data_IF_114604094206
#
_entry.id   IF_114604094206
#
_cell.length_a   1.000
_cell.length_b   1.000
_cell.length_c   1.000
_cell.angle_alpha   90.00
_cell.angle_beta   90.00
_cell.angle_gamma   90.00
#
_symmetry.space_group_name_H-M   'P 1'
#
loop_
_entity.id
_entity.type
_entity.pdbx_description
1 polymer ?
#
# COMPACT_ATOMS: atom_id res chain seq x y z
N UNK A 1 0.71 -31.77 -8.05
CA UNK A 1 1.27 -30.18 -7.46
C UNK A 1 2.09 -29.51 -8.38
N UNK A 2 2.15 -28.67 -8.18
CA UNK A 2 2.71 -27.31 -8.90
C UNK A 2 3.32 -26.29 -7.86
N UNK A 3 4.37 -25.38 -7.62
CA UNK A 3 5.05 -24.39 -6.74
C UNK A 3 4.74 -23.49 -7.52
N UNK A 4 3.87 -22.28 -6.51
CA UNK A 4 4.34 -20.95 -6.86
C UNK A 4 5.33 -19.96 -6.04
N UNK A 5 5.86 -18.86 -6.59
CA UNK A 5 7.09 -18.40 -6.32
C UNK A 5 6.11 -16.75 -6.08
N UNK A 6 6.25 -16.39 -5.29
CA UNK A 6 6.33 -14.50 -5.49
C UNK A 6 7.59 -14.19 -4.74
N UNK A 7 8.07 -13.45 -5.63
CA UNK A 7 9.08 -12.14 -5.81
C UNK A 7 9.37 -11.15 -5.93
N UNK A 8 9.34 -10.84 -4.84
CA UNK A 8 10.37 -9.08 -4.85
C UNK A 8 11.86 -8.79 -4.34
N UNK A 9 12.63 -7.77 -5.06
CA UNK A 9 13.95 -7.34 -4.48
C UNK A 9 14.16 -6.03 -5.06
N UNK A 10 13.75 -5.11 -4.08
CA UNK A 10 14.19 -3.27 -4.11
C UNK A 10 14.52 -2.90 -2.70
N UNK A 11 14.85 -1.55 -3.27
CA UNK A 11 15.39 -0.32 -2.44
C UNK A 11 14.24 0.61 -2.06
N UNK A 12 14.83 0.99 -0.07
CA UNK A 12 13.92 1.83 -0.02
C UNK A 12 15.06 2.35 1.15
N UNK A 13 14.95 4.29 0.65
CA UNK A 13 15.21 5.31 1.86
C UNK A 13 14.39 5.52 2.80
N UNK A 14 14.94 5.57 4.10
CA UNK A 14 14.42 5.75 5.17
C UNK A 14 15.23 6.59 6.21
N UNK A 15 14.66 7.35 7.33
CA UNK A 15 15.36 7.02 8.36
C UNK A 15 16.01 6.25 9.35
N UNK A 16 17.17 6.60 10.52
CA UNK A 16 17.02 5.66 11.03
C UNK A 16 16.33 4.75 11.83
N UNK A 17 16.01 5.55 12.37
CA UNK A 17 14.48 5.60 13.35
C UNK A 17 13.43 4.09 12.42
N UNK A 18 13.25 4.51 11.50
CA UNK A 18 12.48 3.51 10.78
C UNK A 18 13.31 2.09 10.48
N UNK A 19 14.47 2.20 9.96
CA UNK A 19 14.70 1.09 9.74
C UNK A 19 15.27 0.03 10.90
N UNK A 20 15.61 0.62 12.47
CA UNK A 20 15.73 0.26 13.39
C UNK A 20 14.05 -0.40 13.84
N UNK A 21 13.06 0.08 13.67
CA UNK A 21 12.11 -0.62 13.37
C UNK A 21 12.00 -1.91 13.39
N UNK A 22 12.56 -1.71 12.10
CA UNK A 22 12.34 -3.00 11.02
C UNK A 22 13.31 -4.20 11.68
N UNK A 23 14.44 -4.17 12.01
CA UNK A 23 15.14 -5.06 13.12
C UNK A 23 14.23 -5.75 13.89
N UNK A 24 13.13 -4.61 15.24
CA UNK A 24 12.72 -5.02 15.99
C UNK A 24 11.46 -5.60 15.40
N UNK A 25 10.63 -5.60 13.99
CA UNK A 25 9.52 -6.54 13.64
C UNK A 25 10.35 -7.76 13.12
N UNK A 26 12.00 -8.19 13.00
CA UNK A 26 12.12 -9.74 12.24
C UNK A 26 12.30 -9.90 13.72
N UNK A 27 12.87 -9.09 14.85
CA UNK A 27 13.12 -9.92 16.03
C UNK A 27 11.81 -10.53 16.84
N UNK A 28 10.58 -9.69 16.22
CA UNK A 28 9.63 -9.86 16.72
C UNK A 28 8.80 -11.62 15.96
N UNK A 29 9.14 -11.34 14.97
CA UNK A 29 8.82 -12.51 14.06
C UNK A 29 9.42 -13.93 14.63
N UNK A 30 10.87 -13.62 15.16
CA UNK A 30 11.92 -14.67 15.74
C UNK A 30 11.19 -14.85 17.20
N UNK A 31 11.25 -14.23 18.10
CA UNK A 31 10.59 -14.34 19.09
C UNK A 31 9.01 -15.32 18.65
N UNK A 32 8.28 -15.00 17.90
CA UNK A 32 7.30 -16.04 17.63
C UNK A 32 7.09 -17.18 17.23
N UNK A 33 8.25 -17.36 16.34
CA UNK A 33 8.55 -18.51 15.89
C UNK A 33 9.01 -19.89 17.05
N UNK A 34 9.19 -18.98 18.51
CA UNK A 34 9.87 -20.27 18.93
C UNK A 34 8.42 -20.56 20.02
N UNK A 35 7.48 -20.45 19.82
CA UNK A 35 6.63 -20.78 20.18
C UNK A 35 6.35 -21.11 21.74
N UNK A 36 7.16 -20.36 22.35
CA UNK A 36 6.99 -20.59 23.90
C UNK A 36 5.61 -19.97 24.49
N UNK A 37 5.61 -20.03 26.03
CA UNK A 37 4.23 -19.75 27.00
C UNK A 37 3.95 -18.43 26.75
N UNK A 38 2.70 -18.27 27.19
CA UNK A 38 2.23 -16.42 26.92
C UNK A 38 3.23 -15.35 28.01
N UNK A 39 3.72 -16.14 29.08
CA UNK A 39 4.32 -15.25 29.82
C UNK A 39 5.91 -14.74 29.15
N UNK A 40 6.60 -16.26 28.81
CA UNK A 40 7.49 -16.04 28.10
C UNK A 40 7.83 -14.93 27.19
N UNK A 41 7.03 -14.91 26.39
CA UNK A 41 6.01 -14.04 25.16
C UNK A 41 6.22 -13.08 25.38
N UNK A 42 5.32 -12.44 26.40
CA UNK A 42 5.23 -11.21 27.14
C UNK A 42 6.41 -10.47 28.02
N UNK A 43 7.21 -11.28 28.05
CA UNK A 43 8.48 -10.68 28.84
C UNK A 43 9.67 -10.43 27.52
N UNK A 44 9.36 -11.57 26.47
CA UNK A 44 10.24 -10.92 25.34
C UNK A 44 9.75 -9.48 24.15
N UNK A 45 8.25 -9.56 24.48
CA UNK A 45 7.69 -8.57 23.56
C UNK A 45 8.66 -6.98 24.59
N UNK A 46 8.90 -7.17 25.74
CA UNK A 46 8.92 -6.16 26.49
C UNK A 46 10.59 -5.77 26.07
N UNK A 47 10.82 -6.73 25.93
CA UNK A 47 12.98 -6.53 25.19
C UNK A 47 12.73 -5.59 24.11
N UNK A 48 11.66 -5.44 23.04
CA UNK A 48 11.39 -4.63 22.11
C UNK A 48 11.33 -3.53 22.11
N UNK A 49 12.13 -2.85 21.00
CA UNK A 49 12.62 -1.14 21.45
C UNK A 49 10.99 -0.48 21.47
N UNK A 50 11.12 0.51 22.19
CA UNK A 50 9.95 1.61 22.66
C UNK A 50 9.04 2.11 21.48
N UNK A 51 9.67 2.46 20.35
CA UNK A 51 8.94 2.87 19.01
C UNK A 51 8.43 1.79 18.58
N UNK A 52 8.88 0.49 18.37
CA UNK A 52 8.10 -0.63 18.15
C UNK A 52 6.94 -0.98 19.13
N UNK A 53 6.73 -0.73 20.63
CA UNK A 53 6.13 -0.83 21.32
C UNK A 53 4.80 0.13 21.06
N UNK A 54 5.29 1.12 20.80
CA UNK A 54 4.12 2.10 20.09
C UNK A 54 3.42 2.19 19.21
N UNK A 55 4.13 1.63 18.35
CA UNK A 55 2.92 1.44 16.96
C UNK A 55 2.34 0.00 17.02
N UNK A 56 2.56 -0.85 17.23
CA UNK A 56 2.11 -2.05 17.73
C UNK A 56 2.14 -2.24 19.09
N UNK A 57 1.13 -1.71 19.87
CA UNK A 57 1.02 -1.76 21.62
C UNK A 57 0.03 -3.19 21.84
N UNK A 58 0.26 -3.75 22.91
CA UNK A 58 -0.02 -4.80 23.26
C UNK A 58 -1.79 -4.46 23.55
N UNK A 59 -1.95 -5.79 22.88
CA UNK A 59 -3.76 -5.57 22.94
C UNK A 59 -4.28 -7.25 22.64
N UNK A 60 -5.01 -7.66 23.71
CA UNK A 60 -6.23 -9.10 24.12
C UNK A 60 -4.91 -9.25 25.31
N UNK A 61 -5.31 -11.00 24.75
CA UNK A 61 -4.50 -11.76 25.73
C UNK A 61 -2.92 -12.42 25.13
N UNK A 62 -2.53 -11.79 24.00
CA UNK A 62 -1.14 -11.69 23.44
C UNK A 62 -0.76 -10.11 23.67
N UNK A 63 0.64 -9.85 23.98
CA UNK A 63 1.08 -8.48 23.65
C UNK A 63 1.86 -8.20 22.45
N UNK A 64 1.66 -9.48 20.91
CA UNK A 64 1.78 -8.99 20.24
C UNK A 64 1.08 -8.92 19.19
N UNK A 65 -0.88 -9.26 19.64
CA UNK A 65 -1.87 -9.03 18.98
C UNK A 65 -2.08 -8.40 17.73
N UNK A 66 -1.49 -6.99 18.04
CA UNK A 66 -1.34 -5.89 16.87
C UNK A 66 -0.64 -5.66 15.97
N UNK A 67 0.33 -6.75 16.19
CA UNK A 67 1.73 -6.95 14.93
C UNK A 67 0.78 -7.93 14.31
N UNK A 68 0.53 -9.15 15.02
CA UNK A 68 -0.19 -10.26 14.31
C UNK A 68 -1.24 -9.89 13.44
N UNK A 69 -1.94 -8.43 13.22
CA UNK A 69 -2.38 -8.00 12.75
C UNK A 69 -2.09 -7.91 11.11
N UNK A 70 -1.05 -7.81 11.03
CA UNK A 70 -0.05 -7.94 9.72
C UNK A 70 -0.19 -9.15 8.94
N UNK A 71 -0.20 -9.85 9.53
CA UNK A 71 -0.34 -11.31 8.79
C UNK A 71 -1.56 -12.02 8.46
N UNK A 72 -1.78 -12.93 7.51
CA UNK A 72 -3.11 -13.31 7.16
C UNK A 72 -3.34 -14.78 7.65
N UNK A 73 -2.12 -15.03 8.53
CA UNK A 73 -1.78 -16.07 9.12
C UNK A 73 -1.36 -15.88 10.91
N UNK A 74 -2.22 -15.54 11.92
CA UNK A 74 -1.99 -15.52 13.03
C UNK A 74 -0.85 -16.05 13.87
N UNK A 75 -0.77 -17.44 13.03
CA UNK A 75 -0.49 -18.67 13.87
C UNK A 75 0.99 -19.36 13.32
N UNK A 76 1.33 -18.30 12.30
CA UNK A 76 2.67 -18.65 11.37
C UNK A 76 2.93 -17.07 10.85
N UNK A 77 3.71 -16.30 11.83
CA UNK A 77 4.01 -14.87 11.13
C UNK A 77 4.97 -14.81 9.98
N UNK A 78 5.27 -14.66 8.98
CA UNK A 78 6.19 -14.55 8.23
C UNK A 78 6.10 -13.22 7.23
N UNK A 79 7.24 -13.06 7.02
CA UNK A 79 7.66 -11.54 6.45
C UNK A 79 7.61 -11.97 4.91
N UNK A 80 8.49 -13.01 4.95
CA UNK A 80 9.23 -13.90 4.12
C UNK A 80 10.03 -13.23 2.92
N UNK A 81 10.47 -12.30 3.97
CA UNK A 81 11.82 -11.07 3.16
C UNK A 81 12.94 -11.26 4.41
N UNK A 82 13.85 -11.32 3.23
CA UNK A 82 15.95 -10.45 3.69
C UNK A 82 15.09 -9.14 3.74
N UNK A 83 15.64 -8.46 4.59
CA UNK A 83 15.81 -7.30 4.80
C UNK A 83 17.48 -7.17 5.06
N UNK A 84 18.03 -6.18 4.35
CA UNK A 84 19.25 -5.74 4.88
C UNK A 84 19.42 -4.17 4.54
N UNK A 85 19.71 -3.76 5.88
CA UNK A 85 20.50 -2.27 6.23
C UNK A 85 21.20 -2.19 6.36
N UNK A 86 21.70 -1.07 5.02
CA UNK A 86 22.81 -0.30 4.81
C UNK A 86 23.03 0.73 5.66
N UNK A 87 23.51 0.68 6.69
CA UNK A 87 23.65 2.00 7.47
C UNK A 87 25.40 2.85 7.53
N UNK A 88 24.98 3.63 6.66
CA UNK A 88 26.31 4.09 6.31
C UNK A 88 25.86 6.01 7.55
N UNK A 89 26.66 5.82 8.69
CA UNK A 89 26.87 7.26 9.84
C UNK A 89 26.76 8.92 8.61
N UNK A 90 27.54 8.73 7.56
CA UNK A 90 27.91 9.98 6.64
C UNK A 90 26.95 10.04 5.95
N UNK A 91 25.57 9.46 5.99
CA UNK A 91 24.38 9.54 4.94
C UNK A 91 23.19 9.86 5.74
N UNK A 92 22.47 10.79 5.54
CA UNK A 92 20.78 11.64 6.18
C UNK A 92 20.01 10.37 6.33
N UNK A 93 19.96 9.21 5.21
CA UNK A 93 18.72 8.38 4.86
C UNK A 93 19.66 7.15 4.92
N UNK A 94 19.15 6.33 5.36
CA UNK A 94 19.86 4.88 5.92
C UNK A 94 18.88 3.94 4.46
N UNK A 95 19.73 2.79 3.99
CA UNK A 95 19.44 2.46 2.60
C UNK A 95 19.11 0.89 3.02
N UNK A 96 17.60 0.87 3.06
CA UNK A 96 17.36 -0.67 3.35
C UNK A 96 16.65 -1.41 2.15
N UNK A 97 17.70 -2.71 2.10
CA UNK A 97 17.27 -3.48 0.62
C UNK A 97 16.34 -4.62 1.08
N UNK A 98 15.51 -4.57 0.61
CA UNK A 98 14.00 -5.93 0.56
C UNK A 98 14.15 -6.91 -0.56
N UNK A 99 14.26 -8.42 -0.21
CA UNK A 99 14.42 -9.55 -1.21
C UNK A 99 13.60 -10.39 -0.38
N UNK A 100 13.30 -11.62 -1.37
CA UNK A 100 12.63 -12.79 -1.22
C UNK A 100 12.19 -13.57 -2.54
N UNK A 101 12.11 -14.94 -2.23
CA UNK A 101 11.36 -15.90 -3.15
C UNK A 101 9.87 -16.39 -2.78
N UNK A 102 9.69 -16.32 -1.61
CA UNK A 102 8.21 -15.98 -1.19
C UNK A 102 7.73 -14.96 -0.70
N UNK A 103 7.82 -14.10 -1.17
CA UNK A 103 8.03 -12.52 -0.17
C UNK A 103 6.82 -11.92 0.08
N UNK A 104 6.57 -12.02 1.33
CA UNK A 104 4.94 -11.50 1.61
C UNK A 104 4.67 -9.83 1.52
N UNK A 105 4.08 -9.83 0.28
CA UNK A 105 3.64 -8.69 0.01
C UNK A 105 3.09 -7.84 0.57
N UNK A 106 2.16 -8.03 1.21
CA UNK A 106 0.71 -7.26 1.80
C UNK A 106 1.21 -7.01 3.31
N UNK A 107 2.22 -8.31 3.89
CA UNK A 107 2.82 -7.60 5.35
C UNK A 107 3.65 -7.17 5.49
N UNK A 108 4.80 -6.81 4.06
CA UNK A 108 5.96 -5.89 4.21
C UNK A 108 5.07 -4.57 3.75
N UNK A 109 3.73 -4.19 2.86
CA UNK A 109 3.28 -3.12 2.87
C UNK A 109 2.63 -2.45 3.84
N UNK A 110 2.00 -3.67 4.71
CA UNK A 110 1.51 -3.01 5.87
C UNK A 110 2.73 -2.88 6.83
N UNK A 111 3.48 -3.34 7.29
CA UNK A 111 4.81 -2.78 7.75
C UNK A 111 5.16 -1.41 7.96
N UNK A 112 5.37 -1.44 6.25
CA UNK A 112 6.30 -0.31 5.84
C UNK A 112 4.89 0.99 5.80
N UNK A 113 3.74 0.81 5.98
CA UNK A 113 2.61 1.80 5.76
C UNK A 113 2.49 2.32 7.20
N UNK A 114 2.65 1.20 8.22
CA UNK A 114 2.34 1.51 9.86
C UNK A 114 3.50 2.09 10.70
N UNK A 115 4.52 1.32 10.30
CA UNK A 115 5.95 1.36 10.78
C UNK A 115 6.75 2.23 10.08
N UNK A 116 6.85 2.57 9.05
CA UNK A 116 7.98 3.87 8.45
C UNK A 116 8.09 4.38 7.51
N UNK A 117 7.24 5.24 8.31
CA UNK A 117 6.60 6.83 8.07
C UNK A 117 7.28 7.69 7.52
N UNK A 118 8.63 7.85 7.43
CA UNK A 118 9.37 8.55 6.85
C UNK A 118 9.78 7.69 5.43
N UNK A 119 9.89 6.81 5.09
CA UNK A 119 9.77 6.20 3.68
C UNK A 119 8.63 6.68 3.21
N UNK A 120 7.49 7.01 3.16
CA UNK A 120 6.17 7.56 2.26
C UNK A 120 6.83 8.95 1.57
N UNK A 121 6.42 9.51 0.11
CA UNK A 121 5.83 8.29 -0.54
C UNK A 121 6.66 6.91 -1.02
N UNK A 122 6.26 5.91 -0.79
CA UNK A 122 7.11 4.79 -1.73
C UNK A 122 6.42 3.14 -1.97
N UNK A 123 7.21 2.60 -2.49
CA UNK A 123 6.84 1.19 -3.15
C UNK A 123 7.31 0.42 -3.87
N UNK A 124 7.34 -0.74 -3.87
CA UNK A 124 7.83 -1.65 -5.21
C UNK A 124 6.90 -2.40 -6.03
N UNK A 125 7.99 -3.16 -6.77
CA UNK A 125 7.56 -4.05 -7.74
C UNK A 125 7.61 -5.58 -7.45
N UNK A 126 6.53 -6.49 -7.86
CA UNK A 126 6.91 -8.22 -7.84
C UNK A 126 6.32 -8.87 -8.74
N UNK A 127 6.67 -10.05 -8.74
CA UNK A 127 6.29 -10.80 -9.39
C UNK A 127 6.10 -12.37 -8.82
N UNK A 128 5.57 -13.41 -9.29
CA UNK A 128 5.23 -14.31 -9.22
C UNK A 128 4.72 -15.38 -10.48
N UNK A 129 5.96 -16.21 -10.49
CA UNK A 129 5.96 -17.38 -10.92
C UNK A 129 5.42 -19.08 -10.70
N UNK A 130 5.77 -19.60 -11.38
CA UNK A 130 4.93 -21.19 -11.20
C UNK A 130 6.59 -21.83 -12.01
N UNK A 131 6.66 -23.27 -11.16
CA UNK A 131 7.19 -24.54 -11.47
C UNK A 131 6.68 -25.06 -12.95
N UNK A 132 5.77 -24.90 -13.23
CA UNK A 132 4.78 -25.39 -14.40
C UNK A 132 4.14 -24.20 -15.06
N UNK A 133 4.21 -24.53 -16.33
CA UNK A 133 3.55 -23.23 -17.27
C UNK A 133 2.46 -23.30 -17.61
N UNK A 134 1.35 -22.94 -16.17
CA UNK A 134 0.10 -22.94 -16.39
C UNK A 134 -0.73 -21.55 -16.53
N UNK A 135 -1.74 -21.49 -17.43
CA UNK A 135 -2.35 -20.06 -17.38
C UNK A 135 -2.79 -19.47 -16.39
N UNK A 136 -2.68 -18.11 -16.41
CA UNK A 136 -2.46 -17.40 -15.12
C UNK A 136 -1.84 -17.83 -14.21
N UNK A 137 -0.57 -18.34 -13.66
CA UNK A 137 0.34 -18.58 -12.83
C UNK A 137 1.75 -17.87 -13.09
N UNK A 138 1.58 -16.98 -13.83
CA UNK A 138 2.51 -16.04 -13.81
C UNK A 138 1.84 -14.66 -14.35
N UNK A 139 2.86 -13.61 -13.60
CA UNK A 139 2.18 -12.39 -13.21
C UNK A 139 3.69 -11.18 -12.46
N UNK A 140 2.93 -10.55 -12.12
CA UNK A 140 3.24 -9.47 -11.34
C UNK A 140 1.98 -8.20 -10.69
N UNK A 141 3.17 -7.24 -10.39
CA UNK A 141 2.08 -6.00 -10.14
C UNK A 141 3.16 -5.15 -9.05
N UNK A 142 3.04 -4.10 -8.91
CA UNK A 142 3.26 -3.17 -7.71
C UNK A 142 2.64 -2.23 -6.72
N UNK A 143 3.29 -2.28 -5.25
CA UNK A 143 2.31 -1.72 -4.55
C UNK A 143 3.31 -0.38 -4.38
N UNK A 144 1.93 0.37 -3.84
CA UNK A 144 2.03 2.11 -3.89
C UNK A 144 1.72 2.24 -2.51
N UNK A 145 2.56 3.12 -1.79
CA UNK A 145 2.52 3.18 0.02
C UNK A 145 2.65 4.33 0.18
N UNK A 146 1.47 5.31 0.22
CA UNK A 146 1.56 6.62 0.68
C UNK A 146 1.06 6.96 1.97
N UNK A 147 0.74 8.43 2.47
CA UNK A 147 0.05 8.94 4.04
C UNK A 147 -1.52 8.15 4.27
N UNK A 148 -2.13 8.44 2.60
CA UNK A 148 -3.48 8.18 2.35
C UNK A 148 -3.96 6.14 2.72
N UNK A 149 -2.80 5.43 2.36
CA UNK A 149 -2.87 4.07 2.35
C UNK A 149 -2.20 3.46 1.44
N UNK A 150 -2.51 1.81 1.34
CA UNK A 150 -1.95 0.68 0.42
C UNK A 150 -2.45 1.06 -0.85
N UNK A 151 -1.84 0.70 -1.93
CA UNK A 151 -2.44 0.49 -3.40
C UNK A 151 -1.80 -0.67 -3.97
N UNK A 152 -2.90 -1.80 -4.37
CA UNK A 152 -1.54 -2.52 -5.11
C UNK A 152 -2.45 -2.95 -6.53
N UNK A 153 -1.34 -2.75 -7.71
CA UNK A 153 -1.74 -2.68 -8.85
C UNK A 153 -1.04 -4.50 -9.11
N UNK A 154 -2.23 -5.52 -10.16
CA UNK A 154 -1.72 -7.30 -10.82
C UNK A 154 -1.25 -6.44 -12.05
N UNK A 155 -0.37 -7.10 -12.59
CA UNK A 155 -0.18 -6.88 -14.49
C UNK A 155 -1.46 -7.29 -14.85
N UNK A 156 -1.96 -7.87 -14.60
CA UNK A 156 -3.43 -8.98 -14.91
C UNK A 156 -4.56 -7.42 -14.77
N UNK A 157 -4.40 -6.84 -13.78
CA UNK A 157 -5.80 -5.80 -13.53
C UNK A 157 -5.35 -4.67 -14.43
N UNK A 158 -3.89 -4.34 -15.17
CA UNK A 158 -3.45 -3.33 -15.84
C UNK A 158 -3.96 -3.59 -16.90
N UNK A 159 -3.60 -4.75 -17.30
CA UNK A 159 -4.42 -5.62 -19.00
C UNK A 159 -5.76 -5.17 -18.91
N UNK A 160 -6.18 -5.79 -18.26
CA UNK A 160 -8.26 -5.62 -18.02
C UNK A 160 -8.32 -4.02 -17.72
N UNK A 161 -7.42 -3.15 -17.10
CA UNK A 161 -7.95 -2.33 -17.69
C UNK A 161 -7.66 -1.11 -18.90
N UNK A 162 -6.70 -1.72 -18.87
CA UNK A 162 -6.37 -1.25 -20.62
C UNK A 162 -7.19 -1.57 -21.85
N UNK A 163 -7.91 -3.00 -21.62
CA UNK A 163 -8.98 -3.48 -22.62
C UNK A 163 -9.86 -2.77 -22.21
N UNK A 164 -10.49 -2.17 -21.04
CA UNK A 164 -11.62 -1.49 -21.24
C UNK A 164 -11.54 -0.47 -21.44
N UNK A 165 -10.48 0.32 -21.77
CA UNK A 165 -10.32 1.72 -22.21
C UNK A 165 -10.54 1.55 -24.13
N UNK A 166 -9.94 0.70 -24.47
CA UNK A 166 -9.83 0.46 -25.82
C UNK A 166 -11.47 -0.01 -26.18
N UNK A 167 -11.75 -0.81 -25.37
CA UNK A 167 -13.58 -1.22 -25.65
C UNK A 167 -14.44 0.25 -25.32
N UNK A 168 -14.45 0.82 -24.42
CA UNK A 168 -15.56 1.84 -24.07
C UNK A 168 -14.69 2.95 -24.90
N UNK A 169 -13.37 3.21 -25.82
CA UNK A 169 -13.19 4.57 -26.48
C UNK A 169 -13.03 5.64 -25.10
N UNK A 170 -12.77 6.80 -26.15
CA UNK A 170 -12.13 8.06 -25.36
C UNK A 170 -12.75 8.63 -24.26
N UNK A 171 -13.95 8.71 -24.16
CA UNK A 171 -14.89 9.31 -23.60
C UNK A 171 -15.66 8.37 -22.54
N UNK A 172 -15.68 7.42 -22.13
CA UNK A 172 -16.61 6.67 -21.31
C UNK A 172 -15.74 6.50 -19.45
N UNK A 173 -15.00 7.58 -18.90
CA UNK A 173 -14.88 8.33 -17.74
C UNK A 173 -14.40 6.47 -17.10
N UNK A 174 -13.51 5.57 -17.88
CA UNK A 174 -12.76 4.35 -17.54
C UNK A 174 -11.99 4.72 -16.03
N UNK A 175 -11.06 6.03 -16.24
CA UNK A 175 -10.68 6.54 -15.29
C UNK A 175 -10.82 7.52 -14.19
N UNK A 176 -12.24 7.30 -14.46
CA UNK A 176 -13.21 7.91 -12.72
C UNK A 176 -13.90 9.52 -13.89
N UNK A 177 -14.62 10.18 -12.92
CA UNK A 177 -15.56 10.96 -13.26
C UNK A 177 -14.73 12.09 -12.17
N UNK A 178 -14.80 13.33 -12.13
CA UNK A 178 -15.13 14.68 -11.19
C UNK A 178 -16.11 15.46 -11.80
N UNK A 179 -17.36 15.70 -10.65
CA UNK A 179 -17.92 16.78 -10.24
C UNK A 179 -17.75 18.11 -10.57
N UNK A 180 -17.83 18.80 -11.83
CA UNK A 180 -17.36 20.52 -12.15
C UNK A 180 -18.75 21.42 -12.13
N UNK A 181 -18.13 22.60 -12.37
CA UNK A 181 -19.63 23.88 -12.31
C UNK A 181 -18.67 25.08 -12.71
N UNK A 182 -18.67 26.10 -13.27
CA UNK A 182 -18.44 26.67 -14.17
C UNK A 182 -18.12 27.70 -12.82
N UNK A 183 -16.76 28.61 -12.90
CA UNK A 183 -16.66 28.99 -11.76
C UNK A 183 -16.02 30.57 -12.75
N UNK A 184 -16.39 31.71 -12.22
CA UNK A 184 -15.98 33.82 -12.48
C UNK A 184 -14.90 33.47 -12.15
N UNK A 185 -13.87 32.77 -11.34
CA UNK A 185 -12.80 33.13 -10.53
C UNK A 185 -12.00 32.53 -11.47
N UNK A 186 -12.13 30.78 -11.89
CA UNK A 186 -11.38 30.03 -12.30
C UNK A 186 -11.74 29.10 -13.55
N UNK A 187 -12.86 29.68 -14.13
CA UNK A 187 -13.51 28.84 -15.31
C UNK A 187 -14.13 27.44 -15.19
N UNK A 188 -13.21 26.67 -14.64
CA UNK A 188 -14.10 25.45 -13.86
C UNK A 188 -13.40 25.06 -12.42
N UNK A 189 -14.78 24.37 -11.75
CA UNK A 189 -14.05 24.49 -10.26
C UNK A 189 -14.64 22.81 -9.64
N UNK A 190 -13.66 22.08 -9.30
CA UNK A 190 -14.05 20.93 -9.39
C UNK A 190 -14.20 20.40 -7.59
N UNK A 191 -15.38 19.32 -7.66
CA UNK A 191 -15.93 19.06 -6.48
C UNK A 191 -14.74 18.33 -5.29
N UNK A 192 -14.63 18.77 -4.31
CA UNK A 192 -14.02 17.86 -3.03
C UNK A 192 -14.63 17.46 -1.90
N UNK A 193 -14.99 16.20 -1.28
CA UNK A 193 -15.80 15.80 -0.56
C UNK A 193 -15.04 16.48 0.70
N UNK A 194 -13.88 16.72 0.84
CA UNK A 194 -13.22 17.64 1.77
C UNK A 194 -13.49 19.01 1.96
N UNK A 195 -13.43 19.84 0.77
CA UNK A 195 -13.24 21.32 0.68
C UNK A 195 -14.11 22.34 0.03
N UNK A 196 -15.07 21.06 -0.89
CA UNK A 196 -15.80 22.08 -1.57
C UNK A 196 -15.69 22.08 -3.29
N UNK A 197 -16.04 22.92 -3.63
CA UNK A 197 -15.87 23.47 -4.91
C UNK A 197 -14.65 24.28 -4.88
N UNK A 198 -13.69 23.55 -6.09
CA UNK A 198 -12.32 24.06 -6.05
C UNK A 198 -10.74 23.71 -7.18
N UNK A 199 -9.87 23.78 -7.21
CA UNK A 199 -9.02 23.41 -7.78
C UNK A 199 -8.30 21.64 -8.72
N UNK A 200 -8.85 21.34 -9.27
CA UNK A 200 -8.51 19.80 -9.90
C UNK A 200 -7.63 19.36 -9.16
N UNK A 201 -6.53 19.81 -8.62
CA UNK A 201 -5.79 19.02 -8.44
C UNK A 201 -5.92 18.31 -6.65
N UNK A 202 -7.34 18.97 -6.46
CA UNK A 202 -8.06 18.77 -4.82
C UNK A 202 -9.21 17.69 -5.03
N UNK A 203 -9.95 17.43 -6.35
CA UNK A 203 -10.95 17.12 -6.77
C UNK A 203 -11.26 15.37 -6.35
N UNK A 204 -12.49 15.03 -5.96
CA UNK A 204 -12.70 13.68 -5.33
C UNK A 204 -12.83 13.02 -6.70
N UNK A 205 -11.93 11.85 -7.14
CA UNK A 205 -12.15 11.35 -8.30
C UNK A 205 -13.61 10.33 -7.95
N UNK A 206 -14.66 9.65 -8.76
CA UNK A 206 -15.59 9.51 -8.82
C UNK A 206 -15.62 8.36 -9.80
N UNK A 207 -15.82 6.35 -9.28
CA UNK A 207 -16.39 5.51 -10.23
C UNK A 207 -17.86 5.96 -10.74
N UNK A 208 -17.98 5.33 -11.92
CA UNK A 208 -19.38 5.33 -12.43
C UNK A 208 -20.54 5.11 -11.44
N UNK A 209 -19.81 4.21 -10.92
CA UNK A 209 -21.30 3.68 -9.88
C UNK A 209 -21.67 4.75 -8.66
N UNK A 210 -20.13 4.92 -8.15
CA UNK A 210 -20.62 6.48 -7.36
C UNK A 210 -21.23 7.52 -7.66
N UNK A 211 -20.62 8.29 -8.96
CA UNK A 211 -21.34 9.05 -9.60
C UNK A 211 -22.70 8.99 -9.81
N UNK A 212 -23.24 7.87 -10.56
CA UNK A 212 -24.75 7.66 -10.48
C UNK A 212 -25.93 7.77 -9.45
N UNK A 213 -25.14 7.56 -8.02
CA UNK A 213 -25.72 7.38 -6.84
C UNK A 213 -25.42 8.79 -6.03
N UNK A 214 -24.90 9.57 -6.46
CA UNK A 214 -24.12 10.51 -5.46
C UNK A 214 -25.19 11.99 -5.87
N UNK A 215 -25.68 12.68 -5.08
CA UNK A 215 -26.29 13.81 -4.91
C UNK A 215 -25.56 14.91 -5.02
N UNK A 216 -25.63 15.42 -6.47
CA UNK A 216 -24.73 16.76 -6.81
C UNK A 216 -25.24 17.99 -5.43
N UNK A 217 -23.87 18.33 -5.31
CA UNK A 217 -24.29 19.85 -4.23
C UNK A 217 -24.90 21.24 -4.98
N UNK A 218 -25.92 21.62 -4.05
CA UNK A 218 -26.25 22.86 -4.70
C UNK A 218 -25.30 23.79 -5.04
N UNK A 219 -24.99 24.22 -6.35
CA UNK A 219 -24.10 25.43 -6.75
C UNK A 219 -24.36 26.54 -7.57
N UNK A 220 -24.02 28.18 -7.60
CA UNK A 220 -24.31 29.08 -8.64
C UNK A 220 -24.91 28.14 -10.11
N UNK A 221 -24.32 27.25 -10.36
CA UNK A 221 -24.57 26.58 -12.07
C UNK A 221 -24.43 25.03 -11.93
N UNK A 222 -25.22 25.04 -12.30
CA UNK A 222 -25.67 22.95 -12.16
C UNK A 222 -24.18 22.26 -12.58
N UNK A 223 -24.01 21.29 -11.58
CA UNK A 223 -22.56 20.77 -11.67
C UNK A 223 -22.64 19.69 -12.41
N UNK A 224 -22.00 19.42 -13.22
CA UNK A 224 -21.62 18.58 -14.54
C UNK A 224 -20.62 17.26 -14.27
N UNK A 225 -21.15 16.40 -14.42
CA UNK A 225 -19.93 15.02 -14.72
C UNK A 225 -19.03 15.36 -15.90
N UNK A 226 -17.75 14.98 -15.53
CA UNK A 226 -16.54 15.17 -16.65
C UNK A 226 -15.94 13.69 -15.95
N UNK A 227 -15.98 12.89 -17.28
CA UNK A 227 -15.11 11.75 -17.47
C UNK A 227 -13.88 12.23 -17.63
N UNK A 228 -12.94 12.05 -16.63
CA UNK A 228 -10.92 12.12 -16.58
C UNK A 228 -10.55 11.21 -17.91
N UNK A 229 -9.18 12.42 -18.59
CA UNK A 229 -8.72 11.75 -19.74
C UNK A 229 -7.70 10.53 -19.45
N UNK A 230 -7.60 9.67 -20.06
CA UNK A 230 -6.15 8.69 -19.63
C UNK A 230 -5.05 9.41 -19.42
N UNK A 231 -4.82 8.65 -18.35
CA UNK A 231 -3.61 9.24 -17.89
C UNK A 231 -2.25 9.45 -18.93
N UNK A 232 -1.51 10.24 -19.45
CA UNK A 232 -0.34 10.45 -19.88
C UNK A 232 0.28 9.12 -19.20
N UNK A 233 1.03 8.04 -20.16
CA UNK A 233 2.07 7.74 -19.82
C UNK A 233 3.15 8.34 -20.24
N UNK A 234 4.64 8.39 -19.77
CA UNK A 234 5.33 8.96 -20.37
C UNK A 234 6.19 7.99 -21.07
#
# INVERSE_FOLDING_TARGET
>A
MSNSYTKAAFTILMSREDAALLRSAEAAVDILETNGEDADLAAAYDTLDERFRTIFPPKGESRFETFLELFDDPHLPYLDARIEIEDNPDEALVKVNFSGDQFGIDQVAELLFRGCKSALPCGFAWSYDCDRLRVGEFGGGCVIITDAGIQSYSTQSLLEHAFRRIEGGPHEGVDGFVLTTTSAAHGLSFWSNTYGFGALATATVFSEAEAARFDKPIADDEPEWLALPAPMIP
#
